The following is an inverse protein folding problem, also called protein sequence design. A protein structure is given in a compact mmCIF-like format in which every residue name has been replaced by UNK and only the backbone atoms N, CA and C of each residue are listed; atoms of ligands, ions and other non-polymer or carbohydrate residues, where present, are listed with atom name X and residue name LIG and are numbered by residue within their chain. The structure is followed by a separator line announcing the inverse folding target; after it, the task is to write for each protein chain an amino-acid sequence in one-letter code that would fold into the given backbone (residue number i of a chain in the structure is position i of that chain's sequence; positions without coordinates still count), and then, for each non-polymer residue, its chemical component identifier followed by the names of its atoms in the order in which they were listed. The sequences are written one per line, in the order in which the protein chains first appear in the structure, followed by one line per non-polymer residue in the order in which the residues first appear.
data_IF_088926275368
#
_entry.id   IF_088926275368
#
_cell.length_a   1.000
_cell.length_b   1.000
_cell.length_c   1.000
_cell.angle_alpha   90.00
_cell.angle_beta   90.00
_cell.angle_gamma   90.00
#
_symmetry.space_group_name_H-M   'P 1'
#
loop_
_entity.id
_entity.type
_entity.pdbx_description
1 polymer ?
#
# COMPACT_ATOMS: atom_id res chain seq x y z
N UNK A 1 3.28 9.47 36.82
CA UNK A 1 4.27 9.90 35.07
C UNK A 1 4.57 8.72 34.59
N UNK A 2 4.90 7.33 35.39
CA UNK A 2 5.21 6.53 34.88
C UNK A 2 3.96 5.02 34.29
N UNK A 3 2.95 5.56 35.36
CA UNK A 3 1.78 5.26 35.03
C UNK A 3 1.15 5.05 33.57
N UNK A 4 0.66 6.56 33.32
CA UNK A 4 0.72 7.43 32.03
C UNK A 4 0.71 7.09 30.93
N UNK A 5 2.73 7.42 30.79
CA UNK A 5 3.15 6.66 30.06
C UNK A 5 3.16 5.39 29.32
N UNK A 6 2.87 4.08 30.34
CA UNK A 6 2.18 2.78 29.95
C UNK A 6 0.76 2.84 29.04
N UNK A 7 -0.03 3.73 29.67
CA UNK A 7 -1.31 3.55 29.03
C UNK A 7 -0.82 3.75 27.94
N UNK A 8 -0.28 5.44 27.62
CA UNK A 8 0.19 5.97 26.20
C UNK A 8 1.10 4.61 24.93
N UNK A 9 1.79 3.77 25.53
CA UNK A 9 2.52 2.86 25.10
C UNK A 9 1.40 1.68 24.74
N UNK A 10 0.77 1.53 25.64
CA UNK A 10 -0.81 0.50 25.08
C UNK A 10 -1.56 0.55 23.97
N UNK A 11 -2.16 2.35 24.27
CA UNK A 11 -2.55 2.51 23.10
C UNK A 11 -2.15 3.16 21.51
N UNK A 12 -1.03 3.34 22.05
CA UNK A 12 0.01 3.32 20.68
C UNK A 12 0.02 1.73 19.81
N UNK A 13 -0.13 0.97 20.97
CA UNK A 13 0.20 -0.32 20.61
C UNK A 13 -1.42 -1.14 19.90
N UNK A 14 -1.92 -0.80 20.07
CA UNK A 14 -3.90 -1.30 19.83
C UNK A 14 -3.75 -0.48 18.44
N UNK A 15 -3.37 0.48 18.04
CA UNK A 15 -3.05 1.55 16.92
C UNK A 15 -2.61 0.30 15.68
N UNK A 16 -1.41 -0.28 16.18
CA UNK A 16 -0.36 -1.04 14.90
C UNK A 16 -0.98 -2.13 14.62
N UNK A 17 -2.29 -2.81 14.89
CA UNK A 17 -3.01 -3.69 14.47
C UNK A 17 -4.08 -3.41 13.65
N UNK A 18 -3.74 -2.98 12.61
CA UNK A 18 -4.76 -2.49 11.25
C UNK A 18 -4.86 -4.25 10.94
N UNK A 19 -6.08 -4.92 11.21
CA UNK A 19 -5.71 -5.84 10.03
C UNK A 19 -5.87 -5.60 8.79
N UNK A 20 -5.19 -6.58 8.09
CA UNK A 20 -4.73 -6.11 6.73
C UNK A 20 -5.23 -7.14 6.02
N UNK A 21 -6.22 -7.02 5.79
CA UNK A 21 -7.06 -8.02 4.81
C UNK A 21 -6.79 -7.69 3.59
N UNK A 22 -5.84 -8.71 3.01
CA UNK A 22 -5.81 -8.69 1.65
C UNK A 22 -6.60 -8.44 0.31
N UNK A 23 -8.07 -9.12 0.71
CA UNK A 23 -9.24 -9.27 -0.13
C UNK A 23 -9.97 -8.10 0.73
N UNK A 24 -10.67 -7.52 -0.77
CA UNK A 24 -11.07 -6.02 -0.30
C UNK A 24 -12.71 -6.39 -0.80
N UNK A 25 -12.86 -7.27 -1.34
CA UNK A 25 -14.08 -7.55 -1.94
C UNK A 25 -14.36 -8.90 -1.40
N UNK A 26 -15.53 -9.20 -0.91
CA UNK A 26 -15.76 -10.90 -0.43
C UNK A 26 -17.51 -11.37 -0.22
N UNK A 27 -17.47 -12.48 -0.23
CA UNK A 27 -18.57 -12.85 0.00
C UNK A 27 -18.69 -13.97 0.92
N UNK A 28 -20.11 -14.62 1.70
CA UNK A 28 -19.97 -15.94 2.21
C UNK A 28 -21.67 -16.43 1.95
N UNK A 29 -21.03 -17.38 0.93
CA UNK A 29 -22.23 -18.15 0.68
C UNK A 29 -23.25 -19.04 1.50
N UNK A 30 -24.40 -19.00 1.29
CA UNK A 30 -25.60 -19.33 2.34
C UNK A 30 -25.00 -20.43 2.54
N UNK A 31 -25.67 -20.76 3.52
CA UNK A 31 -25.61 -22.76 3.97
C UNK A 31 -24.03 -23.42 4.15
N UNK A 32 -22.74 -21.87 3.75
CA UNK A 32 -21.33 -22.59 4.01
C UNK A 32 -20.61 -21.65 5.25
N UNK A 33 -19.29 -22.55 5.74
CA UNK A 33 -18.83 -21.97 6.93
C UNK A 33 -18.11 -21.09 6.18
N UNK A 34 -17.21 -20.89 4.62
CA UNK A 34 -16.52 -20.72 4.28
C UNK A 34 -16.97 -18.98 3.77
N UNK A 35 -15.51 -18.37 3.41
CA UNK A 35 -16.07 -16.85 2.92
C UNK A 35 -14.74 -17.06 1.22
N UNK A 36 -15.42 -16.52 0.16
CA UNK A 36 -15.25 -16.77 -1.03
C UNK A 36 -14.88 -15.26 -1.64
N UNK A 37 -13.20 -14.75 -1.63
CA UNK A 37 -12.53 -13.37 -1.98
C UNK A 37 -12.68 -13.28 -3.31
N UNK A 38 -13.67 -12.12 -3.78
CA UNK A 38 -13.90 -11.51 -5.52
C UNK A 38 -12.71 -11.05 -5.92
N UNK A 39 -12.07 -10.18 -4.63
CA UNK A 39 -10.89 -8.78 -5.40
C UNK A 39 -10.45 -8.65 -4.41
N UNK A 40 -8.94 -9.07 -4.68
CA UNK A 40 -7.69 -8.81 -3.94
C UNK A 40 -7.25 -7.50 -3.87
N UNK A 41 -6.57 -6.83 -3.11
CA UNK A 41 -5.54 -5.62 -3.10
C UNK A 41 -4.85 -6.24 -4.38
N UNK A 42 -4.36 -4.62 -5.22
CA UNK A 42 -3.48 -4.58 -6.29
C UNK A 42 -2.27 -5.36 -5.93
N UNK A 43 -1.57 -5.92 -6.78
CA UNK A 43 0.14 -6.74 -6.12
C UNK A 43 -0.81 -7.74 -5.49
N UNK A 44 -1.78 -8.26 -5.16
CA UNK A 44 -1.86 -9.67 -4.77
C UNK A 44 -2.97 -10.26 -5.48
N UNK A 45 -2.71 -11.10 -6.08
CA UNK A 45 -3.85 -12.39 -6.79
C UNK A 45 -4.40 -13.29 -6.10
N UNK A 46 -5.69 -13.79 -6.45
CA UNK A 46 -6.22 -14.61 -6.16
C UNK A 46 -5.90 -16.12 -5.98
N UNK A 47 -5.62 -16.51 -4.84
CA UNK A 47 -4.81 -18.04 -4.65
C UNK A 47 -6.12 -18.99 -5.01
N UNK A 48 -6.38 -18.84 -3.87
CA UNK A 48 -7.82 -19.72 -3.53
C UNK A 48 -9.21 -19.20 -3.86
N UNK A 49 -10.27 -19.38 -4.79
CA UNK A 49 -11.49 -18.62 -4.36
C UNK A 49 -12.62 -18.56 -2.93
N UNK A 50 -12.40 -19.31 -2.42
CA UNK A 50 -12.90 -19.70 -0.94
C UNK A 50 -12.17 -20.69 -0.24
N UNK A 51 -12.36 -20.05 1.47
CA UNK A 51 -11.41 -20.65 2.35
C UNK A 51 -12.10 -20.01 3.79
N UNK A 52 -11.34 -20.97 4.54
CA UNK A 52 -11.89 -20.38 6.20
C UNK A 52 -11.60 -19.03 6.83
N UNK A 53 -10.03 -19.07 5.98
CA UNK A 53 -9.79 -17.53 6.46
C UNK A 53 -9.56 -16.56 5.08
N UNK A 54 -9.92 -14.96 5.62
CA UNK A 54 -9.87 -14.20 4.58
C UNK A 54 -8.81 -14.39 3.82
N UNK A 55 -7.27 -14.03 4.85
CA UNK A 55 -6.30 -13.42 4.35
C UNK A 55 -5.42 -14.21 3.30
N UNK A 56 -5.91 -15.94 3.51
CA UNK A 56 -5.13 -16.90 2.85
C UNK A 56 -5.42 -17.19 1.44
N UNK A 57 -6.70 -16.20 1.29
CA UNK A 57 -7.14 -16.30 -0.25
C UNK A 57 -6.48 -15.12 -1.22
N UNK A 58 -5.57 -14.36 -0.80
CA UNK A 58 -4.89 -13.56 -1.34
C UNK A 58 -3.63 -13.56 -1.26
N UNK A 59 -2.36 -14.14 -2.50
CA UNK A 59 -1.53 -13.95 -2.34
C UNK A 59 -0.67 -12.69 -3.05
N UNK A 60 0.64 -12.01 -2.58
CA UNK A 60 1.19 -11.33 -3.18
C UNK A 60 1.49 -11.74 -4.56
N UNK A 61 1.97 -10.44 -5.31
CA UNK A 61 2.87 -10.94 -6.76
C UNK A 61 4.28 -11.45 -6.46
N UNK A 62 4.70 -12.17 -7.18
CA UNK A 62 6.19 -12.52 -7.04
C UNK A 62 7.21 -11.61 -7.36
N UNK A 63 8.44 -11.74 -7.56
CA UNK A 63 9.41 -10.51 -7.68
C UNK A 63 9.29 -10.89 -9.07
N UNK A 64 9.21 -9.23 -9.96
CA UNK A 64 9.16 -9.66 -11.72
C UNK A 64 7.78 -10.30 -12.18
N UNK A 65 6.90 -9.79 -11.57
CA UNK A 65 5.44 -10.04 -11.66
C UNK A 65 4.65 -9.33 -10.92
N UNK A 66 3.70 -8.38 -11.65
CA UNK A 66 2.36 -7.66 -11.26
C UNK A 66 1.27 -7.81 -11.38
N UNK A 67 -0.11 -7.23 -11.03
CA UNK A 67 -1.32 -6.90 -11.20
C UNK A 67 -1.97 -5.89 -10.66
N UNK A 68 -2.59 -5.42 -12.05
CA UNK A 68 -3.68 -4.13 -11.67
C UNK A 68 -4.66 -4.42 -11.24
N UNK A 69 -5.09 -5.66 -12.05
CA UNK A 69 -6.43 -6.65 -12.26
C UNK A 69 -6.69 -7.34 -10.67
N UNK A 70 -7.53 -7.00 -9.59
CA UNK A 70 -7.41 -7.18 -8.33
C UNK A 70 -8.06 -8.70 -8.75
N UNK A 71 -8.86 -8.90 -9.88
CA UNK A 71 -9.95 -10.58 -9.86
C UNK A 71 -9.11 -11.39 -10.42
N UNK A 72 -7.61 -11.31 -10.71
CA UNK A 72 -6.70 -12.10 -11.38
C UNK A 72 -5.89 -13.47 -10.40
N UNK A 73 -6.01 -14.34 -11.27
CA UNK A 73 -5.74 -15.63 -10.52
C UNK A 73 -3.79 -15.53 -10.55
N UNK A 74 -3.60 -15.35 -11.84
CA UNK A 74 -1.93 -15.51 -12.23
C UNK A 74 -1.65 -13.72 -11.99
N UNK A 75 -0.32 -13.28 -11.86
CA UNK A 75 0.41 -12.06 -11.93
C UNK A 75 0.86 -11.96 -13.36
N UNK A 76 1.01 -11.19 -13.56
CA UNK A 76 1.42 -10.73 -15.59
C UNK A 76 3.17 -10.38 -15.16
N UNK A 77 4.15 -11.26 -15.88
CA UNK A 77 5.62 -11.30 -16.09
C UNK A 77 5.54 -9.59 -16.00
N UNK A 78 6.38 -9.07 -15.66
CA UNK A 78 6.69 -7.71 -15.68
C UNK A 78 7.65 -7.59 -17.22
N UNK A 79 7.73 -6.79 -17.99
CA UNK A 79 8.50 -6.26 -19.15
C UNK A 79 9.69 -6.54 -19.02
N UNK A 80 11.18 -6.99 -19.68
CA UNK A 80 12.05 -6.55 -20.01
C UNK A 80 12.91 -5.68 -21.34
N UNK A 81 13.71 -4.76 -20.81
CA UNK A 81 13.76 -3.69 -21.75
C UNK A 81 14.86 -4.54 -22.72
N UNK A 82 14.64 -4.39 -23.40
CA UNK A 82 15.50 -5.44 -24.75
C UNK A 82 16.29 -4.14 -25.82
N UNK A 83 17.78 -4.81 -26.14
CA UNK A 83 18.38 -4.00 -26.70
C UNK A 83 19.05 -3.16 -26.82
N UNK A 84 18.66 -1.70 -26.97
CA UNK A 84 19.10 -0.57 -26.69
C UNK A 84 18.48 0.44 -25.73
N UNK A 85 17.14 -0.15 -24.98
CA UNK A 85 16.63 0.08 -24.02
C UNK A 85 17.16 0.13 -22.63
N UNK A 86 16.91 1.15 -21.60
CA UNK A 86 17.50 0.72 -20.40
C UNK A 86 16.07 1.15 -19.63
N UNK A 87 16.05 0.42 -18.53
CA UNK A 87 14.90 0.51 -17.61
C UNK A 87 14.94 1.73 -17.13
N UNK A 88 14.42 2.67 -17.09
CA UNK A 88 13.72 3.96 -16.76
C UNK A 88 13.05 3.51 -15.26
N UNK A 89 12.23 2.87 -14.86
CA UNK A 89 11.51 2.66 -13.92
C UNK A 89 11.63 0.71 -13.53
N UNK A 90 12.19 0.06 -12.28
CA UNK A 90 11.68 -0.99 -12.51
C UNK A 90 10.43 -1.20 -11.52
N UNK A 91 10.34 -2.68 -11.96
CA UNK A 91 8.98 -3.58 -12.03
C UNK A 91 8.54 -3.26 -10.17
N UNK A 92 7.79 -3.06 -10.06
CA UNK A 92 6.74 -3.53 -8.62
C UNK A 92 5.57 -4.12 -8.76
N UNK A 93 5.16 -4.87 -7.69
CA UNK A 93 3.87 -6.01 -7.98
C UNK A 93 2.68 -4.98 -8.12
N UNK A 94 2.62 -4.03 -8.19
CA UNK A 94 1.48 -3.01 -8.90
C UNK A 94 1.75 -2.79 -10.27
N UNK A 95 3.14 -2.44 -10.81
CA UNK A 95 3.47 -1.88 -11.88
C UNK A 95 4.08 -2.30 -12.57
N UNK A 96 4.06 -2.25 -14.29
CA UNK A 96 5.27 -3.00 -15.10
C UNK A 96 6.58 -2.11 -15.43
N UNK A 97 7.57 -2.88 -15.65
CA UNK A 97 8.64 -2.25 -15.87
C UNK A 97 8.56 -1.26 -16.90
N UNK A 98 8.78 0.15 -16.71
CA UNK A 98 8.95 1.18 -17.39
C UNK A 98 10.25 1.13 -18.18
N UNK A 99 10.32 1.37 -19.61
CA UNK A 99 11.76 1.33 -20.54
C UNK A 99 11.50 2.53 -21.30
N UNK A 100 12.57 2.90 -21.29
CA UNK A 100 13.09 3.68 -22.03
C UNK A 100 14.18 4.00 -23.27
N UNK A 101 14.68 5.47 -23.99
CA UNK A 101 15.64 4.94 -24.97
C UNK A 101 16.90 5.82 -24.02
N UNK A 102 18.17 5.18 -24.64
CA UNK A 102 19.03 6.54 -24.04
C UNK A 102 19.83 7.51 -25.40
N UNK A 103 19.97 9.08 -24.74
CA UNK A 103 20.46 10.13 -25.89
C UNK A 103 21.29 9.90 -26.89
N UNK A 104 21.02 9.54 -28.22
CA UNK A 104 20.14 10.77 -29.37
C UNK A 104 18.76 10.30 -29.36
N UNK A 105 18.52 8.46 -28.56
CA UNK A 105 17.32 7.62 -29.17
C UNK A 105 16.04 8.25 -28.50
N UNK A 106 15.03 8.54 -29.16
CA UNK A 106 13.67 8.77 -28.94
C UNK A 106 12.84 7.67 -28.91
N UNK A 107 11.86 7.75 -27.81
CA UNK A 107 10.52 6.29 -27.98
C UNK A 107 9.92 6.53 -29.06
N UNK A 108 9.68 5.48 -29.57
CA UNK A 108 8.64 5.86 -31.39
C UNK A 108 7.18 5.97 -30.65
N UNK A 109 7.06 5.14 -29.35
CA UNK A 109 5.57 5.12 -28.73
C UNK A 109 5.59 4.90 -27.51
N UNK A 110 4.50 5.48 -26.47
CA UNK A 110 4.32 5.61 -25.32
C UNK A 110 4.73 4.78 -24.49
N UNK A 111 4.59 3.21 -25.04
CA UNK A 111 5.24 2.26 -24.02
C UNK A 111 6.87 2.38 -24.90
N UNK A 112 7.52 3.05 -25.26
CA UNK A 112 8.51 3.42 -25.80
C UNK A 112 8.89 1.60 -26.59
N UNK A 113 8.64 0.88 -27.40
CA UNK A 113 8.69 -0.32 -27.54
C UNK A 113 10.02 -0.25 -28.70
N UNK A 114 10.10 0.79 -29.06
CA UNK A 114 11.59 0.69 -29.99
C UNK A 114 11.81 1.78 -29.55
N UNK A 115 13.33 1.95 -29.70
CA UNK A 115 14.03 3.35 -30.01
C UNK A 115 14.66 3.83 -31.58
N UNK A 116 14.26 4.71 -31.64
CA UNK A 116 14.19 5.60 -33.08
C UNK A 116 15.38 6.84 -33.07
N UNK A 117 16.17 6.59 -33.70
CA UNK A 117 17.00 8.17 -34.12
C UNK A 117 16.39 9.29 -34.25
N UNK A 118 16.39 10.55 -33.24
CA UNK A 118 16.32 11.69 -33.28
C UNK A 118 16.92 12.56 -34.82
N UNK A 119 15.45 12.90 -35.57
CA UNK A 119 16.02 13.43 -36.52
C UNK A 119 16.30 14.75 -36.88
N UNK A 120 17.54 14.99 -37.23
CA UNK A 120 17.66 16.53 -37.45
C UNK A 120 16.84 16.96 -38.55
N UNK A 121 17.54 18.69 -38.97
CA UNK A 121 16.46 19.32 -39.92
C UNK A 121 16.93 18.86 -41.17
N UNK A 122 16.34 18.73 -42.47
CA UNK A 122 15.89 18.66 -43.43
C UNK A 122 15.55 16.97 -43.75
N UNK A 123 15.30 16.47 -42.19
CA UNK A 123 15.18 14.41 -42.51
C UNK A 123 13.83 15.04 -41.40
N UNK A 124 12.51 13.86 -41.79
CA UNK A 124 11.57 13.27 -41.31
C UNK A 124 11.29 12.07 -40.80
N UNK A 125 10.70 11.88 -39.56
CA UNK A 125 10.83 10.36 -39.51
C UNK A 125 9.57 9.63 -40.58
N UNK A 126 10.13 8.31 -40.72
CA UNK A 126 9.56 7.94 -41.72
C UNK A 126 9.88 6.20 -41.70
N UNK A 127 8.45 5.61 -41.32
CA UNK A 127 9.07 4.03 -40.86
C UNK A 127 9.84 3.60 -39.79
N UNK A 128 10.17 4.45 -38.57
CA UNK A 128 11.33 4.46 -37.66
C UNK A 128 12.32 5.15 -37.63
N UNK A 129 12.61 5.78 -39.17
CA UNK A 129 14.32 6.06 -39.65
C UNK A 129 13.56 7.29 -39.90
N UNK A 130 15.23 7.72 -39.68
CA UNK A 130 15.17 9.56 -40.41
C UNK A 130 15.24 9.33 -41.75
N UNK A 131 14.37 9.98 -42.98
CA UNK A 131 14.93 9.97 -44.16
C UNK A 131 14.90 11.79 -44.57
N UNK A 132 15.43 11.72 -45.80
CA UNK A 132 15.34 13.63 -46.38
C UNK A 132 14.14 13.87 -46.88
N UNK A 133 13.73 15.06 -46.50
CA UNK A 133 12.23 15.66 -47.01
C UNK A 133 12.71 14.66 -48.62
N UNK A 134 11.31 14.85 -49.00
CA UNK A 134 11.07 14.74 -50.31
C UNK A 134 10.74 15.63 -51.04
N UNK A 135 10.75 16.12 -52.77
CA UNK A 135 10.88 17.36 -53.10
C UNK A 135 9.29 17.91 -52.65
N UNK A 136 8.89 19.14 -52.87
CA UNK A 136 7.37 20.12 -52.46
C UNK A 136 7.43 19.75 -50.86
N UNK A 137 8.64 19.19 -49.90
CA UNK A 137 8.58 19.14 -48.51
C UNK A 137 9.66 19.85 -47.95
N UNK A 138 9.75 20.02 -46.22
CA UNK A 138 10.57 20.79 -45.53
C UNK A 138 10.82 20.31 -44.05
N UNK A 139 11.69 20.22 -43.53
CA UNK A 139 11.29 20.12 -41.78
C UNK A 139 12.64 21.08 -41.47
N UNK A 140 12.35 21.79 -40.74
CA UNK A 140 13.09 22.97 -39.98
C UNK A 140 13.96 22.43 -38.37
N UNK A 141 12.67 21.79 -38.13
CA UNK A 141 12.84 21.42 -36.62
C UNK A 141 13.45 20.19 -36.07
N UNK A 142 13.72 19.81 -34.59
CA UNK A 142 14.24 18.43 -35.08
C UNK A 142 12.60 17.36 -34.74
N UNK A 143 12.85 16.76 -34.84
CA UNK A 143 11.96 15.28 -34.84
C UNK A 143 10.76 15.59 -35.50
N UNK A 144 10.42 16.82 -36.09
CA UNK A 144 9.29 17.02 -37.16
C UNK A 144 9.04 16.03 -38.39
N UNK A 145 8.00 16.01 -38.39
CA UNK A 145 7.65 15.40 -39.70
C UNK A 145 7.59 16.15 -40.92
N UNK A 146 8.27 15.73 -42.23
CA UNK A 146 8.45 17.02 -43.27
C UNK A 146 7.17 17.53 -43.69
N UNK A 147 7.19 18.88 -43.53
CA UNK A 147 5.46 19.58 -43.88
C UNK A 147 5.90 20.29 -45.19
N UNK A 148 4.82 20.23 -45.97
CA UNK A 148 4.53 21.06 -47.30
C UNK A 148 5.27 22.30 -47.52
N UNK A 149 6.08 22.61 -48.50
CA UNK A 149 6.25 23.92 -48.62
C UNK A 149 4.87 25.08 -48.43
N UNK A 150 4.47 26.25 -48.51
CA UNK A 150 3.95 26.93 -48.18
C UNK A 150 3.97 27.20 -49.14
N UNK A 151 2.92 27.63 -50.35
CA UNK A 151 2.71 28.10 -51.94
C UNK A 151 2.21 29.91 -51.45
N UNK A 152 3.27 29.84 -51.25
CA UNK A 152 3.61 32.01 -51.74
C UNK A 152 3.78 31.80 -53.60
N UNK A 153 2.95 32.24 -53.73
CA UNK A 153 2.68 32.62 -55.41
C UNK A 153 4.52 32.98 -55.68
N UNK A 154 4.49 32.50 -57.50
CA UNK A 154 5.98 32.40 -57.66
C UNK A 154 6.66 33.80 -57.86
N UNK A 155 7.52 33.71 -56.33
CA UNK A 155 8.43 35.23 -56.12
C UNK A 155 8.90 35.19 -54.95
N UNK A 156 8.12 34.45 -54.00
CA UNK A 156 9.15 34.74 -52.41
C UNK A 156 8.98 33.63 -51.82
N UNK A 157 10.24 33.00 -51.69
CA UNK A 157 10.83 32.10 -50.44
C UNK A 157 10.67 33.02 -49.06
N UNK A 158 10.19 33.59 -48.58
CA UNK A 158 10.37 33.75 -47.36
C UNK A 158 10.50 33.13 -46.39
N UNK A 159 11.42 33.02 -45.19
CA UNK A 159 11.50 32.21 -44.50
C UNK A 159 11.07 33.00 -43.58
N UNK A 160 9.92 32.52 -42.89
CA UNK A 160 9.06 32.76 -41.75
C UNK A 160 9.32 32.34 -40.77
N UNK A 161 9.98 32.29 -39.52
CA UNK A 161 10.52 31.75 -38.51
C UNK A 161 8.81 31.75 -37.50
N UNK A 162 8.38 30.94 -37.58
CA UNK A 162 7.47 30.89 -35.89
C UNK A 162 7.60 30.97 -35.33
N UNK A 163 8.01 31.10 -34.72
CA UNK A 163 8.23 30.97 -32.85
C UNK A 163 7.48 30.52 -32.15
N UNK A 164 7.16 29.24 -31.43
CA UNK A 164 6.63 28.48 -30.45
C UNK A 164 6.26 29.27 -29.51
N UNK A 165 5.02 29.73 -29.19
CA UNK A 165 4.32 30.40 -27.55
C UNK A 165 4.94 29.04 -26.59
N UNK A 166 6.00 29.40 -25.52
CA UNK A 166 6.32 28.77 -24.67
C UNK A 166 5.01 28.83 -23.61
N UNK A 167 4.28 27.76 -23.39
CA UNK A 167 3.55 27.43 -22.07
C UNK A 167 4.20 27.51 -20.90
N UNK A 168 4.72 28.91 -19.97
CA UNK A 168 5.23 29.22 -18.92
C UNK A 168 4.15 28.28 -17.97
N UNK A 169 4.12 27.32 -17.23
CA UNK A 169 3.10 26.34 -16.15
C UNK A 169 4.49 26.74 -15.13
N UNK A 170 3.86 27.17 -13.68
CA UNK A 170 3.88 26.71 -12.69
C UNK A 170 5.26 27.71 -12.08
N UNK A 171 4.67 28.96 -11.71
CA UNK A 171 5.39 29.10 -10.25
C UNK A 171 4.96 28.45 -8.83
N UNK A 172 5.85 28.56 -7.85
CA UNK A 172 6.69 27.44 -6.65
C UNK A 172 5.60 28.02 -5.43
N UNK A 173 4.62 28.05 -5.32
CA UNK A 173 4.20 28.30 -4.01
C UNK A 173 4.86 27.29 -2.77
N UNK A 174 5.79 28.61 -2.19
CA UNK A 174 6.63 28.16 -1.36
C UNK A 174 5.53 28.08 0.40
N UNK A 175 4.70 27.21 -0.21
CA UNK A 175 3.85 26.74 1.56
C UNK A 175 4.84 26.21 2.23
N UNK A 176 5.02 27.11 3.40
CA UNK A 176 5.61 26.32 4.78
C UNK A 176 4.76 24.85 4.80
N UNK A 177 5.33 23.93 5.40
CA UNK A 177 4.71 22.74 5.26
C UNK A 177 3.44 22.49 6.20
N UNK A 178 1.91 22.40 5.73
CA UNK A 178 1.09 22.48 6.58
C UNK A 178 1.25 21.32 8.00
N UNK A 179 2.06 20.47 7.89
CA UNK A 179 1.99 19.69 9.02
C UNK A 179 3.13 20.35 10.18
N UNK A 180 3.78 21.44 9.62
CA UNK A 180 4.51 22.27 10.95
C UNK A 180 3.12 23.10 11.36
N UNK A 181 2.12 23.66 10.87
CA UNK A 181 1.14 24.46 11.11
C UNK A 181 0.44 23.79 12.33
N UNK A 182 0.08 22.71 11.44
CA UNK A 182 -0.82 21.42 12.65
C UNK A 182 0.13 21.03 13.65
N UNK A 183 0.83 20.49 13.72
CA UNK A 183 1.93 20.64 15.00
C UNK A 183 2.00 21.56 16.03
N UNK A 184 2.10 22.76 15.36
CA UNK A 184 2.32 23.68 16.34
C UNK A 184 0.96 24.53 16.80
N UNK A 185 -0.01 24.67 16.32
CA UNK A 185 -1.67 24.62 16.51
C UNK A 185 -1.69 23.81 17.84
N UNK A 186 -1.43 22.57 17.76
CA UNK A 186 -1.98 20.77 18.26
C UNK A 186 -1.04 21.38 19.91
N UNK A 187 0.12 22.05 19.19
CA UNK A 187 1.16 21.92 20.76
C UNK A 187 0.48 23.59 21.80
N UNK A 188 0.00 24.29 20.93
CA UNK A 188 -0.55 25.74 21.93
C UNK A 188 -1.69 25.56 22.32
N UNK A 189 -2.49 24.57 21.83
CA UNK A 189 -4.14 24.89 22.29
C UNK A 189 -4.18 23.84 23.18
N UNK A 190 -3.89 22.55 23.08
CA UNK A 190 -4.47 21.32 23.63
C UNK A 190 -3.64 20.90 25.08
N UNK A 191 -2.15 21.47 24.95
CA UNK A 191 -1.63 21.20 26.05
C UNK A 191 -1.94 23.02 27.45
N UNK A 192 -2.33 23.93 27.14
CA UNK A 192 -2.42 24.46 28.24
C UNK A 192 -4.16 23.94 28.54
N UNK A 193 -4.65 23.52 27.61
CA UNK A 193 -6.43 23.26 28.24
C UNK A 193 -6.20 21.71 28.68
N UNK A 194 -4.75 21.03 28.60
CA UNK A 194 -4.90 19.96 29.81
C UNK A 194 -4.51 20.32 30.84
N UNK A 195 -3.60 21.17 31.19
CA UNK A 195 -2.94 22.19 32.23
C UNK A 195 -4.33 22.67 33.12
N UNK A 196 -5.36 23.42 32.10
CA UNK A 196 -6.33 24.28 32.59
C UNK A 196 -7.40 23.24 33.67
N UNK A 197 -7.44 21.58 32.54
CA UNK A 197 -8.42 20.95 33.23
C UNK A 197 -7.91 19.91 34.27
N UNK A 198 -6.73 20.05 34.43
CA UNK A 198 -5.51 19.86 35.94
C UNK A 198 -5.96 20.50 36.80
N UNK A 199 -5.64 21.90 36.78
CA UNK A 199 -5.62 23.14 37.79
C UNK A 199 -7.51 23.11 38.13
N UNK A 200 -8.71 23.11 37.04
CA UNK A 200 -10.04 22.37 37.76
C UNK A 200 -10.46 21.68 38.76
N UNK A 201 -9.53 20.39 37.95
CA UNK A 201 -9.87 19.08 38.84
C UNK A 201 -8.83 19.35 40.30
N UNK A 202 -7.73 19.93 40.23
CA UNK A 202 -7.66 20.02 41.76
C UNK A 202 -8.20 21.25 42.35
N UNK A 203 -9.07 22.29 41.81
CA UNK A 203 -10.16 23.43 42.28
C UNK A 203 -10.99 22.39 43.22
N UNK A 204 -11.59 21.34 42.12
CA UNK A 204 -12.63 20.83 42.83
C UNK A 204 -12.58 20.11 43.75
N UNK A 205 -11.59 19.55 43.74
CA UNK A 205 -10.91 18.33 44.63
C UNK A 205 -10.78 19.46 45.93
N UNK A 206 -10.10 20.85 46.35
CA UNK A 206 -9.98 21.53 47.05
C UNK A 206 -11.20 21.88 47.72
N UNK A 207 -12.47 22.25 46.94
CA UNK A 207 -13.95 22.76 47.46
C UNK A 207 -14.06 21.21 48.23
N UNK A 208 -14.18 20.45 47.86
CA UNK A 208 -14.44 19.09 48.57
C UNK A 208 -14.23 18.71 50.38
N UNK A 209 -13.19 19.12 50.78
CA UNK A 209 -12.79 18.90 51.69
C UNK A 209 -13.20 19.92 52.93
N UNK A 210 -13.66 20.70 52.76
CA UNK A 210 -14.56 21.65 53.52
C UNK A 210 -15.37 21.48 54.43
N UNK A 211 -16.32 20.37 54.55
CA UNK A 211 -17.05 20.04 55.12
C UNK A 211 -17.20 18.26 55.60
N UNK A 212 -16.94 17.67 56.40
CA UNK A 212 -17.11 16.73 57.29
C UNK A 212 -15.99 16.40 58.19
N UNK A 213 -16.14 16.85 59.50
CA UNK A 213 -15.94 15.75 61.16
C UNK A 213 -15.92 16.49 61.90
N UNK A 214 -16.85 16.22 62.49
CA UNK A 214 -17.41 16.04 64.23
C UNK A 214 -17.01 14.58 64.94
N UNK A 215 -16.42 14.60 66.14
CA UNK A 215 -15.89 13.64 66.87
C UNK A 215 -16.64 11.89 67.40
N UNK A 216 -15.69 11.11 67.88
CA UNK A 216 -16.33 9.67 67.95
C UNK A 216 -17.04 8.80 69.08
N UNK A 217 -18.12 8.41 68.68
CA UNK A 217 -18.63 7.61 69.75
C UNK A 217 -17.92 6.06 69.39
N UNK A 218 -17.35 5.98 70.86
CA UNK A 218 -17.00 4.55 70.41
C UNK A 218 -17.86 3.52 71.44
N UNK A 219 -18.30 1.95 71.08
CA UNK A 219 -18.73 1.19 71.36
C UNK A 219 -17.87 -0.44 70.56
N UNK A 220 -17.05 -1.16 71.21
CA UNK A 220 -16.75 -2.46 70.58
C UNK A 220 -17.77 -3.41 71.35
N UNK A 221 -17.38 -4.86 71.08
CA UNK A 221 -17.25 -5.67 70.21
C UNK A 221 -18.43 -6.83 70.25
N UNK A 222 -18.80 -7.75 69.55
CA UNK A 222 -18.95 -9.43 69.38
C UNK A 222 -19.47 -9.82 68.49
N UNK A 223 -18.87 -11.03 67.97
CA UNK A 223 -18.58 -12.24 66.95
C UNK A 223 -19.63 -12.81 65.84
N UNK A 224 -18.86 -13.34 64.94
CA UNK A 224 -19.94 -14.28 64.10
C UNK A 224 -20.30 -13.21 62.13
N UNK A 225 -19.40 -13.88 61.83
CA UNK A 225 -19.86 -13.97 60.30
C UNK A 225 -20.26 -15.17 59.56
N UNK A 226 -21.02 -15.62 59.18
CA UNK A 226 -21.61 -16.76 57.94
C UNK A 226 -21.63 -16.39 56.87
N UNK A 227 -20.92 -16.61 56.00
CA UNK A 227 -20.63 -16.92 54.70
C UNK A 227 -21.84 -16.02 53.82
N UNK A 228 -20.86 -15.63 52.78
CA UNK A 228 -21.87 -15.83 51.12
C UNK A 228 -20.58 -15.86 50.46
N UNK A 229 -19.64 -16.44 49.48
CA UNK A 229 -19.08 -16.77 48.56
C UNK A 229 -18.99 -15.84 47.86
N UNK A 230 -17.49 -16.22 47.06
CA UNK A 230 -16.56 -15.45 46.35
C UNK A 230 -16.90 -16.45 44.79
N UNK A 231 -17.36 -16.11 43.27
CA UNK A 231 -17.39 -16.63 42.33
C UNK A 231 -15.83 -16.50 41.52
N UNK A 232 -14.77 -17.65 41.61
CA UNK A 232 -13.71 -17.50 40.91
C UNK A 232 -13.56 -18.40 40.15
N UNK A 233 -13.57 -18.31 38.67
CA UNK A 233 -13.66 -18.86 37.53
C UNK A 233 -12.12 -19.51 37.44
N UNK A 234 -11.90 -20.61 37.95
CA UNK A 234 -10.92 -21.54 37.02
C UNK A 234 -11.53 -22.80 36.26
N UNK A 235 -11.14 -22.93 35.12
CA UNK A 235 -10.38 -23.22 33.98
C UNK A 235 -11.06 -24.84 34.42
N UNK A 236 -11.34 -25.74 33.98
CA UNK A 236 -11.18 -27.17 33.37
C UNK A 236 -9.89 -27.58 32.75
N UNK A 237 -9.53 -28.82 33.23
CA UNK A 237 -8.53 -29.72 32.55
C UNK A 237 -8.63 -30.75 32.54
N UNK A 238 -8.72 -31.47 30.92
CA UNK A 238 -9.02 -33.36 31.62
C UNK A 238 -8.61 -33.41 31.69
N UNK A 239 -8.54 -34.55 32.60
CA UNK A 239 -8.07 -36.25 33.35
C UNK A 239 -7.78 -37.09 32.11
N UNK A 240 -6.53 -37.33 32.67
CA UNK A 240 -6.32 -38.73 32.06
C UNK A 240 -6.73 -40.55 32.53
N UNK A 241 -7.44 -40.47 31.99
CA UNK A 241 -7.91 -41.91 32.42
C UNK A 241 -7.31 -43.43 31.60
N UNK A 242 -6.31 -43.92 32.56
CA UNK A 242 -5.58 -44.55 32.31
C UNK A 242 -6.08 -46.34 32.87
N UNK A 243 -6.60 -47.11 31.34
CA UNK A 243 -6.37 -48.38 31.54
C UNK A 243 -5.97 -49.32 30.30
N UNK A 244 -5.07 -50.06 30.89
CA UNK A 244 -4.50 -51.01 30.01
C UNK A 244 -5.59 -52.41 29.45
N UNK A 245 -5.23 -52.53 28.01
CA UNK A 245 -5.38 -54.29 27.98
C UNK A 245 -4.68 -54.44 26.46
N UNK A 246 -3.90 -55.39 26.49
CA UNK A 246 -2.85 -56.26 25.50
C UNK A 246 -3.77 -56.85 24.77
N UNK A 247 -3.19 -56.64 22.90
CA UNK A 247 -2.61 -57.81 22.76
C UNK A 247 -1.71 -57.53 21.09
N UNK A 248 -1.40 -58.25 21.02
CA UNK A 248 -0.25 -58.67 20.02
C UNK A 248 -0.56 -58.79 18.15
N UNK A 249 0.20 -58.40 17.24
CA UNK A 249 0.96 -59.33 16.12
C UNK A 249 1.83 -58.43 15.36
N UNK A 250 3.33 -59.06 15.24
CA UNK A 250 3.97 -59.29 14.39
C UNK A 250 4.00 -59.19 12.84
N UNK A 251 4.80 -58.31 12.04
CA UNK A 251 5.27 -59.15 10.76
C UNK A 251 4.97 -58.57 9.63
N UNK A 252 6.20 -58.04 9.34
CA UNK A 252 7.20 -58.25 7.46
C UNK A 252 6.57 -57.32 6.63
N UNK A 253 7.35 -56.71 5.88
CA UNK A 253 8.06 -56.81 4.36
C UNK A 253 7.13 -56.08 3.30
N UNK A 254 7.38 -55.82 1.95
CA UNK A 254 8.93 -55.65 1.52
C UNK A 254 8.55 -54.44 0.24
N UNK A 255 9.68 -53.56 0.15
CA UNK A 255 10.24 -52.97 -1.48
C UNK A 255 9.01 -52.55 -2.26
N UNK A 256 9.04 -51.46 -2.72
CA UNK A 256 9.59 -51.18 -4.20
C UNK A 256 10.08 -50.19 -4.40
N UNK A 257 11.38 -49.65 -4.81
CA UNK A 257 11.80 -48.53 -6.12
C UNK A 257 11.43 -48.77 -7.01
N UNK A 258 10.78 -47.89 -7.71
CA UNK A 258 10.95 -48.15 -9.30
C UNK A 258 10.77 -46.53 -10.05
N UNK A 259 11.84 -46.39 -10.22
CA UNK A 259 12.02 -45.38 -11.61
C UNK A 259 10.82 -45.92 -12.42
N UNK A 260 11.18 -44.69 -13.46
CA UNK A 260 10.40 -44.70 -14.96
C UNK A 260 9.19 -43.58 -15.00
N UNK A 261 9.41 -42.33 -16.52
CA UNK A 261 10.52 -42.20 -17.17
C UNK A 261 10.29 -40.83 -17.77
#
# INVERSE_FOLDING_TARGET
MLFVAIGFLLIHCCWIHAERNFCNTWETPSGKNNVCCKRCIEGYRIFNDCGLLLDDLCVPCENGTFTLDPSQKACTKCRQCGGVQHTVEACTRTKDTQCGCPDPLLCNDNHCSICVPQCGRGRGPQGGYCRPCPAGTFNNQNNQKCIPWRNTSPGERTMTTTTPRHKESNEEDTMLPWWLVITVSCVVLLIPLILMLKVLTKLKAKKGQTMAKMPPFITTPTDEPRTLMAVECSFHEPEQVSSSESLASENSEDSTHKLIV
#
